data_IF_897756955254
#
_entry.id   IF_897756955254
#
_cell.length_a   1.000
_cell.length_b   1.000
_cell.length_c   1.000
_cell.angle_alpha   90.00
_cell.angle_beta   90.00
_cell.angle_gamma   90.00
#
_symmetry.space_group_name_H-M   'P 1'
#
loop_
_entity.id
_entity.type
_entity.pdbx_description
1 polymer ?
#
# COMPACT_ATOMS: atom_id res chain seq x y z
N UNK A 1 -7.18 6.74 -12.79
CA UNK A 1 -7.73 8.32 -12.10
C UNK A 1 -7.49 8.02 -10.76
N UNK A 2 -7.14 8.59 -10.00
CA UNK A 2 -6.82 8.83 -8.69
C UNK A 2 -8.08 9.78 -7.84
N UNK A 3 -8.71 9.14 -6.88
CA UNK A 3 -9.84 9.76 -6.09
C UNK A 3 -9.31 9.75 -4.34
N UNK A 4 -9.41 10.77 -3.46
CA UNK A 4 -8.85 10.47 -2.14
C UNK A 4 -10.28 11.09 -1.50
N UNK A 5 -10.37 10.58 -1.02
CA UNK A 5 -11.71 10.59 0.41
C UNK A 5 -11.02 11.30 1.69
N UNK A 6 -12.09 11.65 2.63
CA UNK A 6 -11.46 12.57 4.28
C UNK A 6 -10.90 13.51 3.68
N UNK A 7 -11.07 14.19 2.59
CA UNK A 7 -10.41 15.60 2.62
C UNK A 7 -10.87 16.76 3.03
N UNK A 8 -10.13 17.87 3.39
CA UNK A 8 -11.11 18.52 4.64
C UNK A 8 -12.02 19.00 4.02
N UNK A 9 -13.11 19.20 4.41
CA UNK A 9 -14.54 19.70 4.43
C UNK A 9 -15.46 18.86 3.38
N UNK A 10 -14.91 17.90 3.15
CA UNK A 10 -15.68 16.74 2.14
C UNK A 10 -16.68 16.29 3.25
N UNK A 11 -17.63 15.88 2.06
CA UNK A 11 -19.13 15.61 3.05
C UNK A 11 -19.37 14.11 2.22
N UNK A 12 -19.85 13.55 2.90
CA UNK A 12 -20.39 11.59 2.36
C UNK A 12 -20.91 12.00 0.87
N UNK A 13 -22.12 12.78 1.01
CA UNK A 13 -22.75 12.71 -0.10
C UNK A 13 -22.02 13.45 -1.21
N UNK A 14 -20.91 14.65 -1.23
CA UNK A 14 -20.05 15.34 -2.00
C UNK A 14 -18.86 14.64 -2.64
N UNK A 15 -18.37 13.23 -1.62
CA UNK A 15 -17.37 12.09 -2.51
C UNK A 15 -18.35 11.44 -3.53
N UNK A 16 -19.53 11.03 -2.93
CA UNK A 16 -20.70 9.95 -3.57
C UNK A 16 -20.71 10.09 -4.94
N UNK A 17 -21.12 11.98 -5.17
CA UNK A 17 -21.09 12.56 -6.34
C UNK A 17 -19.93 12.67 -7.17
N UNK A 18 -18.74 12.60 -6.64
CA UNK A 18 -17.36 12.72 -7.08
C UNK A 18 -17.25 11.15 -7.88
N UNK A 19 -17.15 10.54 -7.12
CA UNK A 19 -16.92 9.02 -7.71
C UNK A 19 -18.20 8.69 -9.14
N UNK A 20 -19.56 9.16 -8.76
CA UNK A 20 -19.83 9.05 -9.55
C UNK A 20 -19.57 9.98 -11.22
N UNK A 21 -18.97 10.73 -11.16
CA UNK A 21 -18.76 11.43 -12.27
C UNK A 21 -17.39 10.39 -12.49
N UNK A 22 -16.30 10.04 -11.54
CA UNK A 22 -14.86 9.57 -12.39
C UNK A 22 -16.06 7.93 -12.82
N UNK A 23 -16.87 7.45 -12.28
CA UNK A 23 -17.26 6.14 -13.21
C UNK A 23 -18.18 6.44 -14.91
N UNK A 24 -18.50 7.97 -14.43
CA UNK A 24 -18.56 8.40 -16.06
C UNK A 24 -17.95 8.62 -16.98
N UNK A 25 -16.48 8.83 -16.37
CA UNK A 25 -15.40 9.06 -17.56
C UNK A 25 -14.79 7.56 -18.24
N UNK A 26 -15.28 6.34 -17.45
CA UNK A 26 -15.05 5.06 -17.46
C UNK A 26 -13.53 4.93 -17.41
N UNK A 27 -12.80 5.44 -16.73
CA UNK A 27 -11.19 4.93 -16.96
C UNK A 27 -10.90 3.37 -16.86
N UNK A 28 -9.59 3.04 -17.08
CA UNK A 28 -9.54 1.81 -16.99
C UNK A 28 -9.17 1.35 -15.36
N UNK A 29 -8.65 1.56 -14.56
CA UNK A 29 -8.11 1.87 -13.22
C UNK A 29 -8.19 3.02 -12.20
N UNK A 30 -8.95 2.84 -11.15
CA UNK A 30 -8.86 3.98 -10.24
C UNK A 30 -8.33 3.82 -8.75
N UNK A 31 -7.73 4.37 -7.81
CA UNK A 31 -7.03 4.38 -7.22
C UNK A 31 -7.90 5.59 -6.18
N UNK A 32 -8.33 5.18 -4.90
CA UNK A 32 -9.36 5.25 -3.98
C UNK A 32 -8.74 5.33 -2.48
N UNK A 33 -7.98 6.54 -2.17
CA UNK A 33 -7.45 6.00 -0.85
C UNK A 33 -7.97 7.20 0.51
N UNK A 34 -7.84 7.05 1.51
CA UNK A 34 -8.12 8.10 2.44
C UNK A 34 -7.06 8.97 2.47
N UNK A 35 -7.42 10.11 2.94
CA UNK A 35 -6.29 11.05 2.75
C UNK A 35 -5.42 10.76 4.34
N UNK A 36 -4.38 10.93 4.59
CA UNK A 36 -3.52 10.49 5.33
C UNK A 36 -2.55 11.80 5.71
N UNK A 37 -3.15 12.31 7.16
CA UNK A 37 -2.57 13.74 7.22
C UNK A 37 -1.16 13.59 8.36
N UNK A 38 0.24 13.76 7.35
CA UNK A 38 1.64 13.46 7.46
C UNK A 38 2.11 14.76 8.68
N UNK A 39 2.88 14.60 9.60
CA UNK A 39 2.99 15.76 10.63
C UNK A 39 4.26 16.36 10.03
N UNK A 40 4.22 17.80 10.26
CA UNK A 40 5.09 18.98 9.68
C UNK A 40 4.88 19.39 8.01
N UNK A 41 3.87 18.99 7.61
CA UNK A 41 3.36 19.40 6.58
C UNK A 41 1.95 20.78 6.95
N UNK A 42 1.84 21.74 5.86
CA UNK A 42 1.02 22.51 6.45
C UNK A 42 -0.53 22.58 6.49
N UNK A 43 -0.82 20.98 6.04
CA UNK A 43 -2.02 20.55 6.22
C UNK A 43 -2.21 20.05 7.79
N UNK A 44 -1.26 19.18 8.15
CA UNK A 44 -1.10 18.88 9.60
C UNK A 44 -1.30 19.94 10.20
N UNK A 45 -0.44 21.46 10.29
CA UNK A 45 -0.79 22.51 11.40
C UNK A 45 -2.11 22.91 10.85
N UNK A 46 -3.39 23.10 10.12
CA UNK A 46 -4.52 23.35 9.59
C UNK A 46 -5.53 22.42 10.41
N UNK A 47 -5.33 20.66 10.44
CA UNK A 47 -5.85 20.49 11.48
C UNK A 47 -5.46 20.34 12.59
N UNK A 48 -4.63 20.34 13.35
CA UNK A 48 -4.11 20.80 14.75
C UNK A 48 -4.87 22.06 15.26
N UNK A 49 -4.49 23.19 14.47
CA UNK A 49 -5.54 24.49 14.66
C UNK A 49 -6.69 24.51 14.61
N UNK A 50 -7.55 23.48 14.08
CA UNK A 50 -9.00 22.93 14.04
C UNK A 50 -9.47 22.50 14.65
N UNK A 51 -8.57 21.34 15.62
CA UNK A 51 -9.02 20.21 16.91
C UNK A 51 -9.24 19.27 16.09
N UNK A 52 -8.93 19.09 14.53
CA UNK A 52 -9.28 18.05 13.84
C UNK A 52 -11.15 18.48 12.86
N UNK A 53 -11.80 19.43 13.37
CA UNK A 53 -12.97 19.61 12.96
C UNK A 53 -13.40 20.26 11.75
N UNK A 54 -12.20 20.19 10.52
CA UNK A 54 -12.51 20.41 9.48
C UNK A 54 -12.16 19.42 8.58
N UNK A 55 -12.19 18.01 9.31
CA UNK A 55 -12.14 16.75 8.49
C UNK A 55 -12.94 15.90 8.46
N UNK A 56 -13.62 14.84 8.04
CA UNK A 56 -14.96 14.19 8.68
C UNK A 56 -14.25 13.15 9.39
N UNK A 57 -15.49 12.80 9.77
CA UNK A 57 -15.48 11.79 11.47
C UNK A 57 -14.93 10.67 11.03
N UNK A 58 -14.60 9.38 11.73
CA UNK A 58 -14.13 7.78 11.09
C UNK A 58 -15.16 7.18 10.64
N UNK A 59 -16.48 7.50 11.01
CA UNK A 59 -17.58 7.01 10.65
C UNK A 59 -17.88 7.57 8.95
N UNK A 60 -17.75 9.12 8.84
CA UNK A 60 -18.22 9.61 7.36
C UNK A 60 -17.00 8.60 6.32
N UNK A 61 -15.88 8.75 7.02
CA UNK A 61 -14.36 7.64 6.51
C UNK A 61 -14.92 6.43 5.65
N UNK A 62 -15.29 5.73 7.00
CA UNK A 62 -16.08 4.36 6.72
C UNK A 62 -16.76 4.28 5.98
N UNK A 63 -18.07 5.02 6.16
CA UNK A 63 -19.08 5.51 4.78
C UNK A 63 -18.38 5.96 3.80
N UNK A 64 -17.76 6.58 3.15
CA UNK A 64 -16.91 6.75 2.14
C UNK A 64 -16.47 5.16 1.53
N UNK A 65 -15.44 4.88 2.62
CA UNK A 65 -14.83 3.50 1.94
C UNK A 65 -15.93 2.33 1.73
N UNK A 66 -16.94 2.36 2.07
CA UNK A 66 -17.79 1.77 2.11
C UNK A 66 -18.80 1.89 0.91
N UNK A 67 -19.05 3.08 0.40
CA UNK A 67 -19.46 3.77 -0.77
C UNK A 67 -18.62 3.22 -1.98
N UNK A 68 -17.49 3.68 -1.64
CA UNK A 68 -16.40 2.95 -2.59
C UNK A 68 -16.19 2.00 -3.56
N UNK A 69 -16.40 0.93 -2.65
CA UNK A 69 -16.46 -0.66 -2.62
C UNK A 69 -17.72 -0.74 -3.22
N UNK A 70 -18.64 -0.23 -3.10
CA UNK A 70 -19.98 -0.70 -3.54
C UNK A 70 -20.75 0.25 -5.14
N UNK A 71 -19.71 1.32 -5.24
CA UNK A 71 -19.76 2.29 -6.70
C UNK A 71 -19.15 1.54 -7.22
N UNK A 72 -17.95 1.10 -6.97
CA UNK A 72 -16.77 0.66 -8.24
C UNK A 72 -17.47 -0.60 -8.67
N UNK A 73 -17.79 -1.69 -7.52
CA UNK A 73 -18.15 -2.86 -7.91
C UNK A 73 -19.21 -3.26 -8.68
N UNK A 74 -20.34 -1.97 -8.28
CA UNK A 74 -21.60 -2.06 -9.37
C UNK A 74 -21.35 -1.35 -10.90
N UNK A 75 -20.31 -0.47 -11.27
CA UNK A 75 -19.66 -0.31 -12.81
C UNK A 75 -18.64 -1.24 -13.10
N UNK A 76 -18.35 -2.17 -12.57
CA UNK A 76 -17.55 -3.25 -13.31
C UNK A 76 -16.60 -3.23 -13.14
N UNK A 77 -15.99 -2.51 -12.24
CA UNK A 77 -14.55 -2.38 -10.83
C UNK A 77 -14.50 -3.74 -10.17
N UNK A 78 -13.12 -3.92 -10.31
CA UNK A 78 -12.98 -5.27 -9.11
C UNK A 78 -11.78 -4.57 -8.17
N UNK A 79 -11.96 -4.75 -7.39
CA UNK A 79 -10.88 -4.44 -5.82
C UNK A 79 -9.58 -5.32 -5.89
N UNK A 80 -8.71 -5.08 -6.26
CA UNK A 80 -7.53 -5.92 -6.60
C UNK A 80 -6.79 -5.75 -5.29
N UNK A 81 -6.57 -4.82 -4.68
CA UNK A 81 -5.77 -4.44 -3.39
C UNK A 81 -6.48 -3.17 -2.35
N UNK A 82 -5.86 -3.19 -1.51
CA UNK A 82 -6.87 -2.04 -0.86
C UNK A 82 -7.00 -1.12 -0.93
N UNK A 83 -6.86 -0.32 -2.03
CA UNK A 83 -7.29 1.21 -2.18
C UNK A 83 -7.22 0.67 -4.14
N UNK A 84 -7.15 0.10 -4.52
CA UNK A 84 -7.26 -0.14 -6.25
C UNK A 84 -7.92 -0.77 -6.72
N UNK A 85 -8.23 -0.19 -7.92
CA UNK A 85 -9.53 -1.11 -8.38
C UNK A 85 -9.26 -0.76 -9.82
N UNK A 86 -9.72 -2.11 -10.35
CA UNK A 86 -9.37 -1.86 -12.10
C UNK A 86 -10.53 -2.74 -12.63
N UNK A 87 -10.84 -2.80 -13.79
CA UNK A 87 -11.32 -3.75 -15.01
C UNK A 87 -10.16 -5.36 -15.37
N UNK A 88 -11.18 -5.82 -15.13
CA UNK A 88 -10.33 -6.91 -15.58
C UNK A 88 -9.30 -7.15 -16.84
N UNK A 89 -7.96 -6.92 -16.20
CA UNK A 89 -6.85 -6.98 -17.10
C UNK A 89 -6.08 -5.70 -17.04
N UNK A 90 -6.43 -4.61 -16.41
CA UNK A 90 -5.91 -3.11 -16.18
C UNK A 90 -5.38 -3.12 -14.77
N UNK A 91 -5.02 -4.12 -14.03
CA UNK A 91 -4.63 -3.97 -12.66
C UNK A 91 -3.31 -3.43 -12.57
N UNK A 92 -2.90 -2.57 -12.31
CA UNK A 92 -1.40 -2.31 -12.00
C UNK A 92 -0.36 -2.64 -11.38
N UNK A 93 0.50 -3.59 -12.39
CA UNK A 93 1.37 -4.58 -12.27
C UNK A 93 2.78 -3.94 -10.97
N UNK A 94 3.01 -2.25 -11.78
CA UNK A 94 3.84 -1.24 -10.33
C UNK A 94 3.30 -1.56 -8.98
N UNK A 95 2.24 -1.69 -8.79
CA UNK A 95 1.28 -1.44 -7.56
C UNK A 95 1.71 -2.90 -7.09
N UNK A 96 1.01 -3.70 -7.42
CA UNK A 96 0.93 -5.29 -7.32
C UNK A 96 2.03 -5.79 -7.30
N UNK A 97 3.51 -5.66 -7.81
CA UNK A 97 4.93 -5.89 -7.66
C UNK A 97 5.02 -5.51 -6.32
N UNK A 98 5.30 -4.44 -5.54
CA UNK A 98 5.51 -3.90 -4.11
C UNK A 98 4.72 -5.02 -2.87
N UNK A 99 3.73 -5.00 -3.38
CA UNK A 99 2.65 -6.07 -2.88
C UNK A 99 3.13 -7.61 -2.66
N UNK A 100 3.57 -8.09 -3.86
CA UNK A 100 4.36 -9.32 -4.40
C UNK A 100 6.10 -9.41 -3.92
N UNK A 101 6.62 -7.97 -3.20
CA UNK A 101 7.99 -8.09 -3.06
C UNK A 101 8.87 -8.60 -3.97
N UNK A 102 8.53 -7.57 -5.39
CA UNK A 102 9.19 -7.82 -6.69
C UNK A 102 10.49 -7.14 -6.09
N UNK A 103 11.91 -7.41 -6.49
CA UNK A 103 13.21 -6.47 -6.76
C UNK A 103 12.47 -5.22 -7.48
N UNK A 104 13.05 -4.07 -6.95
CA UNK A 104 12.85 -2.49 -7.52
C UNK A 104 14.09 -1.57 -7.01
N UNK A 105 14.97 -0.72 -8.24
CA UNK A 105 15.37 -0.14 -7.98
C UNK A 105 15.12 1.46 -7.76
N UNK A 106 15.58 2.02 -7.03
CA UNK A 106 14.63 3.70 -6.71
C UNK A 106 16.03 4.12 -7.51
N UNK A 107 15.49 5.43 -8.38
CA UNK A 107 16.32 6.48 -9.09
C UNK A 107 16.17 7.87 -8.72
N UNK A 108 16.85 8.46 -8.22
CA UNK A 108 16.66 9.71 -7.68
C UNK A 108 16.68 10.10 -5.92
N UNK A 109 16.64 11.09 -5.83
CA UNK A 109 17.13 11.53 -3.89
C UNK A 109 15.82 10.83 -3.44
N UNK A 110 16.12 10.73 -2.15
CA UNK A 110 15.58 9.45 -0.99
C UNK A 110 14.35 8.46 -1.77
N UNK A 111 14.65 8.25 -3.20
CA UNK A 111 14.29 6.98 -3.79
C UNK A 111 14.61 5.57 -3.10
N UNK A 112 13.74 4.69 -2.86
CA UNK A 112 14.31 3.56 -1.87
C UNK A 112 14.14 2.24 -2.88
N UNK A 113 15.11 1.00 -2.30
CA UNK A 113 15.27 0.10 -3.90
C UNK A 113 15.17 -1.01 -2.65
N UNK A 114 14.41 -2.32 -2.97
CA UNK A 114 14.80 -3.63 -2.47
C UNK A 114 15.32 -4.84 -3.57
N UNK A 115 16.21 -5.27 -3.07
CA UNK A 115 17.26 -6.30 -3.54
C UNK A 115 16.88 -7.91 -2.81
N UNK A 116 16.51 -8.44 -3.62
CA UNK A 116 16.21 -9.80 -2.82
C UNK A 116 17.69 -10.50 -2.96
N UNK A 117 18.25 -11.71 -1.75
CA UNK A 117 18.80 -12.92 -1.91
C UNK A 117 19.08 -13.46 -3.40
N UNK A 118 19.61 -13.40 -3.98
CA UNK A 118 20.61 -14.00 -5.04
C UNK A 118 22.37 -14.26 -5.24
N UNK A 119 22.41 -14.74 -5.83
CA UNK A 119 23.88 -15.32 -6.24
C UNK A 119 24.84 -14.31 -6.18
N UNK A 120 24.27 -12.77 -6.58
CA UNK A 120 25.20 -11.64 -6.06
C UNK A 120 25.24 -10.80 -5.23
N UNK A 121 23.90 -11.39 -4.25
CA UNK A 121 23.60 -11.05 -2.73
C UNK A 121 23.66 -11.88 -2.17
N UNK A 122 23.91 -12.26 -1.27
CA UNK A 122 23.96 -13.27 -0.05
C UNK A 122 22.76 -13.28 0.70
N UNK A 123 22.44 -11.90 0.99
CA UNK A 123 20.97 -11.54 2.04
C UNK A 123 20.40 -10.55 1.08
N UNK A 124 18.94 -10.47 1.45
CA UNK A 124 18.43 -9.19 1.06
C UNK A 124 18.69 -8.33 1.36
N UNK A 125 18.54 -6.87 0.93
CA UNK A 125 18.49 -5.79 1.21
C UNK A 125 17.84 -4.26 0.59
N UNK A 126 17.20 -3.27 1.54
CA UNK A 126 16.50 -2.36 1.18
C UNK A 126 17.41 -1.26 1.62
N UNK A 127 17.69 -0.22 0.68
CA UNK A 127 18.24 0.99 0.57
C UNK A 127 17.35 1.91 -0.04
N UNK A 128 18.32 3.11 0.95
CA UNK A 128 17.11 4.62 0.29
C UNK A 128 18.30 5.65 -0.27
N UNK A 129 18.20 5.90 -1.14
CA UNK A 129 19.18 6.93 -1.64
C UNK A 129 19.36 8.58 -1.02
N UNK A 130 20.11 8.86 -1.03
CA UNK A 130 20.71 9.85 0.19
C UNK A 130 19.58 11.09 -0.56
N UNK A 131 18.84 12.15 0.73
CA UNK A 131 18.28 13.08 0.21
C UNK A 131 18.34 14.14 -0.16
N UNK A 132 20.24 14.21 -0.17
CA UNK A 132 21.04 15.20 -0.26
C UNK A 132 21.57 15.46 -1.81
N UNK A 133 20.50 16.48 -2.71
CA UNK A 133 20.84 16.20 -4.07
C UNK A 133 22.13 16.41 -5.02
N UNK A 134 22.87 17.19 -4.36
CA UNK A 134 24.42 17.33 -4.74
C UNK A 134 25.51 16.50 -4.66
N UNK A 135 24.93 15.53 -3.32
CA UNK A 135 25.28 14.44 -2.90
C UNK A 135 25.24 13.45 -3.64
N UNK A 136 23.65 13.30 -4.20
CA UNK A 136 23.42 12.16 -4.67
C UNK A 136 23.92 12.30 -6.38
N UNK A 137 23.87 13.63 -7.16
CA UNK A 137 24.45 13.98 -8.10
C UNK A 137 26.41 13.68 -8.49
N UNK A 138 26.97 13.66 -7.39
CA UNK A 138 28.02 13.06 -7.16
C UNK A 138 28.53 11.89 -7.25
N UNK A 139 27.75 11.11 -6.52
CA UNK A 139 28.15 9.61 -6.36
C UNK A 139 26.49 8.82 -6.09
N UNK A 140 25.67 8.70 -7.42
CA UNK A 140 24.21 8.38 -7.47
C UNK A 140 24.30 6.72 -7.10
N UNK A 141 25.18 6.30 -6.89
CA UNK A 141 25.40 4.46 -6.74
C UNK A 141 25.56 3.82 -5.37
N UNK A 142 26.35 4.75 -4.48
CA UNK A 142 26.65 4.50 -3.07
C UNK A 142 26.56 5.53 -2.80
N UNK A 143 25.78 6.17 -2.30
CA UNK A 143 24.96 7.21 -1.52
C UNK A 143 23.92 6.92 -0.96
N UNK A 144 23.69 6.43 -0.03
CA UNK A 144 22.79 5.69 0.65
C UNK A 144 22.56 6.05 2.00
N UNK A 145 21.34 6.65 2.16
CA UNK A 145 21.46 7.34 3.45
C UNK A 145 21.05 6.33 4.66
N UNK A 146 20.00 5.25 4.12
CA UNK A 146 19.76 3.80 5.17
C UNK A 146 19.84 2.76 3.98
N UNK A 147 20.24 1.75 4.99
CA UNK A 147 20.46 0.61 4.28
C UNK A 147 20.31 -0.45 5.29
N UNK A 148 19.78 -1.58 5.07
CA UNK A 148 19.43 -2.55 6.10
C UNK A 148 19.10 -4.37 5.32
N UNK A 149 20.12 -4.95 5.82
CA UNK A 149 20.07 -6.26 5.75
C UNK A 149 18.75 -6.77 6.68
N UNK A 150 17.95 -7.84 5.42
CA UNK A 150 16.51 -8.34 5.72
C UNK A 150 17.22 -9.44 6.17
N UNK A 151 16.64 -10.41 7.40
CA UNK A 151 16.60 -11.59 8.08
C UNK A 151 14.97 -12.40 7.69
N UNK A 152 15.87 -13.34 7.56
CA UNK A 152 14.51 -14.21 7.13
C UNK A 152 13.19 -14.17 7.79
N UNK A 153 13.10 -13.82 9.17
CA UNK A 153 11.99 -13.27 9.65
C UNK A 153 11.41 -12.34 9.34
N UNK A 154 12.76 -10.87 9.12
CA UNK A 154 12.02 -9.58 8.41
C UNK A 154 11.25 -9.76 6.91
N UNK A 155 11.89 -10.92 6.19
CA UNK A 155 10.90 -11.09 4.99
C UNK A 155 9.67 -11.69 5.12
N UNK A 156 9.76 -12.97 6.13
CA UNK A 156 8.07 -13.83 6.08
C UNK A 156 7.33 -12.47 6.72
N UNK A 157 7.68 -11.54 7.80
CA UNK A 157 6.85 -11.01 8.08
C UNK A 157 6.17 -9.43 7.02
N UNK A 158 7.36 -9.44 5.91
CA UNK A 158 7.01 -8.64 4.80
C UNK A 158 5.70 -9.44 3.83
N UNK A 159 6.12 -10.68 4.07
CA UNK A 159 5.26 -11.40 2.79
C UNK A 159 4.10 -11.53 3.63
N UNK A 160 3.84 -11.80 4.46
CA UNK A 160 2.35 -11.66 5.38
C UNK A 160 1.95 -9.93 5.42
N UNK A 161 2.55 -8.94 5.94
CA UNK A 161 1.85 -8.05 6.16
C UNK A 161 1.49 -7.03 4.41
N UNK A 162 2.84 -7.25 3.16
CA UNK A 162 1.96 -6.77 2.10
C UNK A 162 1.23 -7.96 1.43
N UNK A 163 1.43 -9.00 1.05
CA UNK A 163 0.11 -9.89 0.67
C UNK A 163 -0.85 -9.63 1.12
N UNK A 164 -1.13 -9.50 2.37
CA UNK A 164 -2.56 -9.12 2.64
C UNK A 164 -2.90 -7.91 2.18
N UNK A 165 -2.47 -7.30 1.84
CA UNK A 165 -2.71 -5.95 0.98
C UNK A 165 -3.55 -6.64 -0.02
N UNK A 166 -3.40 -7.35 -1.03
CA UNK A 166 -3.96 -8.37 -2.04
C UNK A 166 -5.54 -8.80 -1.67
N UNK A 167 -6.38 -8.31 -2.19
CA UNK A 167 -7.46 -9.17 -2.25
C UNK A 167 -7.64 -11.07 -2.25
N UNK A 168 -6.66 -11.38 -3.32
CA UNK A 168 -6.45 -12.87 -3.41
C UNK A 168 -5.86 -13.23 -1.58
N UNK A 169 -5.31 -12.32 -1.25
CA UNK A 169 -4.47 -12.93 0.18
C UNK A 169 -3.28 -13.41 -0.52
N UNK A 170 -2.90 -14.24 0.71
CA UNK A 170 -1.43 -14.99 0.48
C UNK A 170 -1.34 -16.71 0.45
N UNK A 171 -0.67 -17.22 0.05
CA UNK A 171 -0.47 -18.74 -0.69
C UNK A 171 0.55 -19.32 0.42
N UNK A 172 -0.33 -20.29 1.61
CA UNK A 172 0.55 -20.99 2.22
C UNK A 172 1.82 -22.20 1.51
N UNK A 173 1.43 -22.19 0.65
CA UNK A 173 2.11 -23.13 -0.80
C UNK A 173 3.64 -22.10 -1.05
N UNK A 174 3.15 -20.63 -1.45
CA UNK A 174 3.91 -19.89 -1.84
C UNK A 174 4.85 -19.77 -0.89
N UNK A 175 4.16 -19.67 0.33
CA UNK A 175 5.13 -19.39 1.67
C UNK A 175 6.11 -20.57 2.24
N UNK A 176 5.72 -21.54 1.68
CA UNK A 176 6.73 -22.50 1.75
C UNK A 176 7.84 -22.98 0.68
N UNK A 177 7.50 -22.33 -0.29
CA UNK A 177 7.86 -22.50 -1.39
C UNK A 177 9.54 -21.38 -1.28
N UNK A 178 9.35 -20.43 -0.60
CA UNK A 178 10.21 -18.92 -0.62
C UNK A 178 11.00 -19.35 1.09
N UNK A 179 10.23 -19.56 1.62
CA UNK A 179 11.38 -19.76 2.97
C UNK A 179 11.52 -21.51 3.18
N UNK A 180 11.03 -22.28 2.64
CA UNK A 180 11.19 -23.92 3.37
C UNK A 180 10.96 -24.00 4.19
N UNK A 181 10.02 -23.01 4.73
CA UNK A 181 9.06 -23.22 6.41
C UNK A 181 7.38 -23.70 6.15
N UNK A 182 6.77 -24.63 6.92
CA UNK A 182 5.57 -24.57 6.74
C UNK A 182 5.00 -23.38 7.32
N UNK A 183 3.79 -22.54 7.01
CA UNK A 183 3.25 -21.50 7.04
C UNK A 183 2.80 -21.86 8.83
N UNK A 184 1.50 -23.06 8.67
CA UNK A 184 1.27 -23.32 10.00
C UNK A 184 2.39 -23.02 11.21
N UNK A 185 3.75 -23.84 11.37
CA UNK A 185 4.59 -24.07 12.00
C UNK A 185 5.17 -22.52 12.65
N UNK A 186 5.16 -21.54 11.62
CA UNK A 186 4.83 -20.06 12.04
C UNK A 186 4.18 -19.25 12.66
N UNK A 187 2.75 -19.46 11.76
CA UNK A 187 1.92 -18.28 12.14
C UNK A 187 0.74 -18.69 12.27
N UNK A 188 0.30 -20.29 12.67
CA UNK A 188 -0.89 -21.12 12.88
C UNK A 188 -1.73 -20.80 14.11
N UNK A 189 -0.77 -20.26 15.35
CA UNK A 189 -1.64 -19.83 16.43
C UNK A 189 -2.41 -18.12 16.03
N UNK A 190 -1.56 -17.37 15.72
CA UNK A 190 -2.04 -16.28 15.14
C UNK A 190 -2.94 -16.81 14.00
N UNK A 191 -2.95 -17.21 13.04
CA UNK A 191 -4.25 -17.68 11.97
C UNK A 191 -5.27 -18.47 12.96
N UNK A 192 -5.11 -19.32 13.77
CA UNK A 192 -6.13 -19.75 15.09
C UNK A 192 -6.90 -18.60 15.31
N UNK A 193 -6.16 -17.93 15.96
CA UNK A 193 -6.79 -16.76 16.62
C UNK A 193 -7.41 -15.81 15.97
N UNK A 194 -7.01 -15.74 14.57
CA UNK A 194 -7.92 -14.46 13.73
C UNK A 194 -9.32 -15.64 13.12
N UNK A 195 -8.75 -16.47 12.91
CA UNK A 195 -10.25 -17.57 12.68
C UNK A 195 -11.42 -17.57 13.68
N UNK A 196 -10.94 -17.61 14.38
CA UNK A 196 -12.06 -17.86 15.87
C UNK A 196 -12.76 -16.51 15.69
N UNK A 197 -11.93 -15.25 15.21
CA UNK A 197 -12.39 -13.80 15.46
C UNK A 197 -13.45 -13.84 14.17
N UNK A 198 -13.56 -14.45 13.20
CA UNK A 198 -14.21 -14.30 11.95
C UNK A 198 -13.45 -13.46 10.92
N UNK A 199 -12.14 -13.23 11.34
CA UNK A 199 -11.52 -11.92 10.28
C UNK A 199 -10.30 -12.57 8.94
N UNK A 200 -10.63 -13.96 9.13
CA UNK A 200 -10.36 -14.92 8.21
C UNK A 200 -11.06 -16.28 7.99
#
# INVERSE_FOLDING_TARGET
>A
IDIMSAVPYQTVTGYQSNLEKIVKLNPEHISAYSLIVEEGTPLFDMVERSGGDILPTEDEDRQMYALTKKILADAGYHRYEISNYARPGFECRHNASYWERTDYIGFGVAAASLLKKSESYPQSRRFTNTSDLEGYIKNPIDNHSEEELLTQDDEMEEFMFLGLRMMAGISTESFKEVFGRDFYEVYGDIAANQMKQGLI
#
